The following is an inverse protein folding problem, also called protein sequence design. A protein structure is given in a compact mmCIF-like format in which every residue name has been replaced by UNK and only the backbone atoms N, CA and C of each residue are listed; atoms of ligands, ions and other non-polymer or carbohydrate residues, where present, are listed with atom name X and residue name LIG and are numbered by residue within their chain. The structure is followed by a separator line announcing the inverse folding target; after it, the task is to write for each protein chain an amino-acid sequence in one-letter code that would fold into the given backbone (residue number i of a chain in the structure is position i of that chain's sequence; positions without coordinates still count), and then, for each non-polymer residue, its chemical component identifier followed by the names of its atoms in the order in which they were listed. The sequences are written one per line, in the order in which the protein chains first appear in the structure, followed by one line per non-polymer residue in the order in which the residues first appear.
data_IF_385868959368
#
_entry.id   IF_385868959368
#
_cell.length_a   1.000
_cell.length_b   1.000
_cell.length_c   1.000
_cell.angle_alpha   90.00
_cell.angle_beta   90.00
_cell.angle_gamma   90.00
#
_symmetry.space_group_name_H-M   'P 1'
#
loop_
_entity.id
_entity.type
_entity.pdbx_description
1 polymer ?
#
# COMPACT_ATOMS: atom_id res chain seq x y z
N UNK A 1 13.83 -4.96 0.59
CA UNK A 1 12.60 -5.61 0.74
C UNK A 1 12.57 -7.05 1.72
N UNK A 2 13.02 -8.10 1.67
CA UNK A 2 12.87 -9.12 1.97
C UNK A 2 13.34 -9.21 3.84
N UNK A 3 14.79 -9.00 4.02
CA UNK A 3 14.87 -8.02 5.41
C UNK A 3 14.22 -7.03 6.02
N UNK A 4 13.46 -6.35 5.39
CA UNK A 4 12.90 -5.05 6.34
C UNK A 4 11.58 -5.54 6.70
N UNK A 5 10.85 -6.13 5.75
CA UNK A 5 9.35 -6.61 6.17
C UNK A 5 9.16 -8.46 6.28
N UNK A 6 10.24 -8.79 6.60
CA UNK A 6 10.03 -10.32 6.79
C UNK A 6 9.13 -11.63 5.96
N UNK A 7 9.31 -10.66 4.58
CA UNK A 7 9.10 -11.61 3.52
C UNK A 7 9.37 -11.48 2.32
N UNK A 8 10.61 -13.19 2.01
CA UNK A 8 11.27 -13.89 1.59
C UNK A 8 10.85 -13.92 0.08
N UNK A 9 9.44 -14.38 -0.03
CA UNK A 9 9.23 -14.35 -1.29
C UNK A 9 8.32 -13.19 -2.31
N UNK A 10 7.74 -12.47 -1.63
CA UNK A 10 7.72 -10.95 -1.93
C UNK A 10 8.67 -10.28 -2.36
N UNK A 11 9.52 -10.65 -1.66
CA UNK A 11 11.05 -9.87 -2.23
C UNK A 11 12.15 -10.37 -3.37
N UNK A 12 11.56 -11.96 -3.56
CA UNK A 12 12.00 -12.61 -4.92
C UNK A 12 11.05 -12.36 -6.16
N UNK A 13 9.95 -11.59 -6.05
CA UNK A 13 8.91 -11.82 -6.95
C UNK A 13 8.80 -10.12 -7.58
N UNK A 14 9.09 -8.98 -6.21
CA UNK A 14 9.62 -7.79 -6.64
C UNK A 14 11.20 -7.64 -7.27
N UNK A 15 12.01 -8.61 -7.47
CA UNK A 15 13.37 -8.98 -8.24
C UNK A 15 12.58 -9.26 -9.45
N UNK A 16 12.17 -10.17 -9.89
CA UNK A 16 11.44 -10.93 -10.64
C UNK A 16 10.38 -9.90 -12.02
N UNK A 17 9.07 -9.31 -11.08
CA UNK A 17 8.28 -8.96 -11.57
C UNK A 17 8.34 -7.16 -11.80
N UNK A 18 9.48 -6.94 -11.15
CA UNK A 18 9.13 -5.06 -11.21
C UNK A 18 10.67 -4.62 -11.77
N UNK A 19 12.11 -5.18 -11.26
CA UNK A 19 13.26 -5.13 -11.71
C UNK A 19 13.85 -5.88 -12.89
N UNK A 20 13.66 -7.07 -13.32
CA UNK A 20 14.26 -7.05 -14.18
C UNK A 20 13.47 -8.40 -15.21
N UNK A 21 12.00 -7.76 -14.69
CA UNK A 21 10.85 -8.47 -15.71
C UNK A 21 10.88 -9.58 -16.28
N UNK A 22 11.68 -11.04 -15.64
CA UNK A 22 11.96 -11.89 -15.89
C UNK A 22 11.45 -13.29 -14.98
N UNK A 23 11.17 -14.25 -15.59
CA UNK A 23 10.51 -15.34 -14.89
C UNK A 23 11.96 -16.12 -15.37
N UNK A 24 13.19 -16.34 -15.59
CA UNK A 24 13.94 -17.59 -15.74
C UNK A 24 14.80 -18.02 -14.01
N UNK A 25 14.97 -19.29 -14.03
CA UNK A 25 14.92 -20.12 -13.08
C UNK A 25 16.58 -19.45 -12.89
N UNK A 26 17.65 -18.95 -13.66
CA UNK A 26 18.88 -18.39 -13.23
C UNK A 26 19.12 -17.11 -12.12
N UNK A 27 17.23 -16.81 -12.54
CA UNK A 27 17.49 -15.17 -11.54
C UNK A 27 16.34 -16.01 -10.45
N UNK A 28 15.33 -16.69 -10.93
CA UNK A 28 14.58 -16.92 -9.15
C UNK A 28 15.46 -17.79 -8.18
N UNK A 29 16.27 -18.83 -8.61
CA UNK A 29 17.11 -19.40 -7.73
C UNK A 29 17.98 -18.73 -6.82
N UNK A 30 18.44 -17.74 -7.60
CA UNK A 30 19.59 -16.85 -6.80
C UNK A 30 18.83 -15.81 -5.71
N UNK A 31 17.77 -15.10 -6.55
CA UNK A 31 17.02 -14.20 -5.75
C UNK A 31 15.73 -14.79 -4.43
N UNK A 32 15.73 -15.60 -4.55
CA UNK A 32 15.25 -16.53 -3.44
C UNK A 32 16.29 -16.82 -2.32
N UNK A 33 17.53 -17.55 -2.75
CA UNK A 33 18.38 -17.74 -1.66
C UNK A 33 18.65 -16.64 -1.24
N UNK A 34 18.75 -15.81 -2.32
CA UNK A 34 19.78 -14.05 -1.15
C UNK A 34 18.44 -13.50 -0.28
N UNK A 35 17.10 -13.43 -0.84
CA UNK A 35 16.14 -12.83 -0.28
C UNK A 35 15.75 -13.93 1.72
N UNK A 36 16.00 -15.18 1.47
CA UNK A 36 15.70 -16.10 2.41
C UNK A 36 17.10 -15.82 3.72
N UNK A 37 18.22 -15.51 3.05
CA UNK A 37 19.52 -15.34 4.12
C UNK A 37 19.49 -14.06 4.32
N UNK A 38 18.77 -13.07 3.72
CA UNK A 38 18.70 -11.70 4.30
C UNK A 38 17.42 -11.62 4.82
N UNK A 39 16.59 -12.35 5.13
CA UNK A 39 15.56 -12.41 5.85
C UNK A 39 15.96 -13.02 7.41
N UNK A 40 16.76 -14.29 7.45
CA UNK A 40 17.05 -15.02 8.63
C UNK A 40 18.06 -14.38 9.95
N UNK A 41 18.86 -13.65 8.56
CA UNK A 41 20.04 -12.57 9.37
C UNK A 41 19.16 -11.51 9.75
N UNK A 42 18.29 -11.13 9.25
CA UNK A 42 17.07 -10.01 10.09
C UNK A 42 16.81 -10.38 11.52
N UNK A 43 16.70 -11.69 11.62
CA UNK A 43 15.83 -12.11 12.60
C UNK A 43 16.63 -11.67 13.68
N UNK A 44 17.76 -11.78 14.00
CA UNK A 44 18.83 -11.73 15.13
C UNK A 44 18.57 -10.20 15.71
N UNK A 45 18.02 -9.28 15.00
CA UNK A 45 17.49 -8.11 15.28
C UNK A 45 15.82 -7.56 15.54
N UNK A 46 15.07 -8.04 14.75
CA UNK A 46 13.52 -8.15 14.33
C UNK A 46 13.06 -8.64 14.84
N UNK A 47 13.50 -10.19 15.10
CA UNK A 47 12.22 -11.22 15.16
C UNK A 47 11.89 -11.84 14.03
N UNK A 48 10.84 -13.09 14.57
CA UNK A 48 10.42 -14.09 13.64
C UNK A 48 8.92 -13.57 13.75
N UNK A 49 8.54 -12.34 13.60
CA UNK A 49 7.17 -12.08 13.62
C UNK A 49 6.29 -11.79 12.21
N UNK A 50 5.06 -11.79 12.56
CA UNK A 50 4.29 -11.02 10.71
C UNK A 50 4.33 -10.31 11.06
N UNK A 51 4.15 -8.91 10.12
CA UNK A 51 4.36 -7.63 10.02
C UNK A 51 2.90 -6.32 11.06
N UNK A 52 1.84 -7.41 10.16
CA UNK A 52 0.73 -7.15 10.84
C UNK A 52 -0.14 -7.95 11.46
N UNK A 53 -0.82 -8.20 13.04
CA UNK A 53 -1.76 -9.18 13.21
C UNK A 53 -3.04 -8.91 12.67
N UNK A 54 -3.77 -10.20 12.24
CA UNK A 54 -4.93 -9.54 11.57
C UNK A 54 -6.08 -10.65 12.57
N UNK A 55 -7.31 -10.44 13.09
CA UNK A 55 -8.19 -11.03 13.40
C UNK A 55 -8.79 -12.29 12.98
N UNK A 56 -9.05 -13.00 13.17
CA UNK A 56 -9.79 -13.83 12.00
C UNK A 56 -10.73 -13.67 11.55
N UNK A 57 -10.44 -13.42 10.00
CA UNK A 57 -11.49 -12.96 9.40
C UNK A 57 -12.02 -14.28 8.68
N UNK A 58 -13.46 -13.66 8.10
CA UNK A 58 -14.54 -14.77 7.22
C UNK A 58 -14.26 -14.09 5.76
N UNK A 59 -14.92 -14.90 4.87
CA UNK A 59 -15.20 -14.81 3.85
C UNK A 59 -16.76 -14.49 4.04
N UNK A 60 -17.05 -13.33 2.56
CA UNK A 60 -18.54 -13.12 2.35
C UNK A 60 -18.90 -13.08 0.90
N UNK A 61 -19.69 -13.48 0.48
CA UNK A 61 -20.47 -13.07 -0.46
C UNK A 61 -20.30 -11.39 -0.99
N UNK A 62 -20.41 -10.86 0.12
CA UNK A 62 -20.49 -9.74 -0.17
C UNK A 62 -19.47 -9.17 -0.24
N UNK A 63 -18.14 -9.60 0.38
CA UNK A 63 -16.99 -9.26 -0.04
C UNK A 63 -16.16 -9.54 -1.49
N UNK A 64 -16.42 -10.53 -2.16
CA UNK A 64 -16.25 -10.76 -3.44
C UNK A 64 -16.67 -9.31 -4.64
N UNK A 65 -18.03 -9.41 -4.43
CA UNK A 65 -19.18 -8.20 -4.60
C UNK A 65 -18.10 -6.84 -4.78
N UNK A 66 -18.06 -6.49 -3.84
CA UNK A 66 -17.40 -4.88 -3.00
C UNK A 66 -16.42 -5.19 -3.77
N UNK A 67 -15.12 -6.32 -3.81
CA UNK A 67 -13.94 -6.21 -4.77
C UNK A 67 -13.83 -6.39 -5.61
N UNK A 68 -14.73 -6.51 -6.52
CA UNK A 68 -15.14 -6.33 -8.11
C UNK A 68 -15.79 -5.24 -8.24
N UNK A 69 -15.88 -4.25 -7.28
CA UNK A 69 -16.31 -2.81 -7.60
C UNK A 69 -15.99 -2.31 -7.14
N UNK A 70 -15.05 -1.93 -5.97
CA UNK A 70 -14.13 -1.03 -5.51
C UNK A 70 -12.36 -1.60 -6.40
N UNK A 71 -12.46 -2.56 -7.01
CA UNK A 71 -11.41 -2.99 -7.53
C UNK A 71 -10.76 -1.40 -8.72
N UNK A 72 -11.32 -1.22 -9.70
CA UNK A 72 -11.26 -0.18 -10.57
C UNK A 72 -11.32 0.91 -9.52
N UNK A 73 -12.11 1.56 -8.79
CA UNK A 73 -11.87 2.69 -8.22
C UNK A 73 -10.34 2.97 -6.87
N UNK A 74 -9.13 1.71 -6.51
CA UNK A 74 -8.42 1.74 -5.97
C UNK A 74 -7.67 2.08 -7.20
N UNK A 75 -7.63 1.73 -8.42
CA UNK A 75 -6.74 1.78 -9.85
C UNK A 75 -6.38 2.92 -9.73
N UNK A 76 -7.68 3.81 -9.75
CA UNK A 76 -8.16 5.08 -10.33
C UNK A 76 -7.07 6.01 -9.66
N UNK A 77 -7.46 5.67 -8.20
CA UNK A 77 -6.60 7.27 -6.99
C UNK A 77 -5.42 6.66 -7.16
N UNK A 78 -5.10 5.07 -6.87
CA UNK A 78 -3.52 4.86 -7.44
C UNK A 78 -2.99 5.33 -8.63
N UNK A 79 -3.62 5.68 -9.65
CA UNK A 79 -2.88 6.49 -10.70
C UNK A 79 -2.27 7.57 -10.61
N UNK A 80 -3.65 8.22 -9.94
CA UNK A 80 -3.20 9.89 -9.46
C UNK A 80 -2.76 10.27 -8.71
N UNK A 81 -2.18 9.30 -7.55
CA UNK A 81 -1.71 9.06 -6.50
C UNK A 81 -0.18 9.25 -6.73
N UNK A 82 0.09 8.12 -7.29
CA UNK A 82 1.98 8.40 -8.32
C UNK A 82 2.08 9.20 -9.68
N UNK A 83 1.38 9.77 -10.32
CA UNK A 83 1.08 10.62 -11.25
C UNK A 83 1.66 11.90 -10.43
N UNK A 84 0.67 12.34 -9.32
CA UNK A 84 0.79 13.89 -8.27
C UNK A 84 2.53 13.23 -7.75
N UNK A 85 2.46 11.96 -7.27
CA UNK A 85 3.82 11.99 -6.59
C UNK A 85 5.52 12.26 -7.43
N UNK A 86 5.18 11.61 -9.09
CA UNK A 86 6.46 11.33 -9.95
C UNK A 86 6.41 13.34 -10.58
N UNK A 87 5.43 13.87 -10.49
CA UNK A 87 5.48 15.42 -11.05
C UNK A 87 6.16 16.16 -9.94
N UNK A 88 5.53 15.65 -8.21
CA UNK A 88 6.19 16.05 -7.28
C UNK A 88 7.92 16.27 -7.58
N UNK A 89 8.00 14.85 -7.42
CA UNK A 89 9.79 14.43 -7.49
C UNK A 89 10.16 15.13 -8.73
N UNK A 90 9.85 15.38 -9.46
CA UNK A 90 10.65 16.15 -10.91
C UNK A 90 10.56 17.70 -10.62
N UNK A 91 9.83 18.46 -9.56
CA UNK A 91 9.67 19.69 -9.32
C UNK A 91 10.81 19.86 -7.81
N UNK A 92 11.78 18.85 -7.56
CA UNK A 92 12.17 19.57 -5.99
C UNK A 92 13.29 19.78 -6.44
N UNK A 93 13.67 20.54 -5.39
CA UNK A 93 15.01 21.51 -5.49
C UNK A 93 15.75 20.56 -5.36
N UNK A 94 17.15 20.58 -5.77
CA UNK A 94 18.06 19.70 -5.08
C UNK A 94 19.59 20.73 -4.91
N UNK A 95 19.37 21.67 -4.46
CA UNK A 95 20.81 22.44 -4.29
C UNK A 95 19.98 22.73 -2.80
N UNK A 96 20.97 24.05 -1.71
CA UNK A 96 20.89 24.23 -0.53
C UNK A 96 19.77 24.73 -0.67
N UNK A 97 18.82 25.16 -1.44
CA UNK A 97 17.47 25.26 -1.18
C UNK A 97 16.24 24.15 -0.51
N UNK A 98 16.84 22.88 -0.78
CA UNK A 98 16.59 21.50 -0.52
C UNK A 98 16.39 22.00 0.98
N UNK A 99 17.59 22.21 1.86
CA UNK A 99 17.62 21.89 3.43
C UNK A 99 16.15 22.71 3.96
N UNK A 100 16.13 23.58 2.94
CA UNK A 100 15.04 25.18 3.72
C UNK A 100 13.86 24.68 3.68
N UNK A 101 13.78 23.81 2.55
CA UNK A 101 12.33 23.43 2.11
C UNK A 101 11.16 22.23 2.71
N UNK A 102 12.45 21.24 3.60
CA UNK A 102 12.55 19.82 3.80
C UNK A 102 12.39 20.52 5.46
N UNK A 103 12.81 21.25 5.76
CA UNK A 103 13.16 21.90 7.49
C UNK A 103 11.43 22.31 7.41
N UNK A 104 10.99 23.39 6.61
CA UNK A 104 9.64 23.67 6.93
C UNK A 104 8.45 23.07 6.54
N UNK A 105 8.99 21.93 5.26
CA UNK A 105 7.89 21.00 5.15
C UNK A 105 7.67 19.65 6.22
N UNK A 106 8.76 19.19 6.64
CA UNK A 106 8.66 18.16 7.99
C UNK A 106 8.18 19.33 9.69
N UNK A 107 8.65 19.99 9.41
CA UNK A 107 7.77 20.96 10.48
C UNK A 107 6.45 21.34 10.28
N UNK A 108 5.90 21.77 9.07
CA UNK A 108 4.30 21.52 8.99
C UNK A 108 3.67 19.59 9.32
N UNK A 109 4.96 19.16 9.32
CA UNK A 109 4.13 17.39 9.06
C UNK A 109 4.11 17.43 11.03
N UNK A 110 5.19 17.78 11.31
CA UNK A 110 5.26 17.54 12.79
C UNK A 110 4.28 18.57 13.44
N UNK A 111 3.60 19.32 13.07
CA UNK A 111 2.51 19.67 13.61
C UNK A 111 1.47 19.14 13.26
N UNK A 112 1.02 18.72 12.46
CA UNK A 112 -0.16 17.43 11.90
C UNK A 112 0.10 16.57 12.70
N UNK A 113 1.13 15.92 13.12
CA UNK A 113 1.46 14.72 13.90
C UNK A 113 0.84 14.84 15.34
N UNK A 114 0.77 16.18 15.63
CA UNK A 114 0.64 16.51 17.59
C UNK A 114 -1.39 16.09 17.50
N UNK A 115 -1.89 16.30 16.24
CA UNK A 115 -3.40 16.03 15.99
C UNK A 115 -3.62 14.47 15.39
N UNK A 116 -2.75 14.37 14.78
CA UNK A 116 -3.06 12.93 14.11
C UNK A 116 -1.73 12.03 13.81
N UNK A 117 -1.13 11.13 14.85
CA UNK A 117 -0.09 10.68 15.54
C UNK A 117 0.60 9.32 14.24
N UNK A 118 -0.93 9.03 13.72
CA UNK A 118 -0.51 8.18 12.86
C UNK A 118 -0.24 8.35 11.49
N UNK A 119 -0.01 10.11 11.26
CA UNK A 119 0.30 10.36 9.91
C UNK A 119 2.10 10.58 10.04
N UNK A 120 2.69 9.93 10.89
CA UNK A 120 4.76 9.62 11.00
C UNK A 120 4.66 8.66 10.46
N UNK A 121 5.97 8.69 9.75
CA UNK A 121 6.44 7.65 9.26
C UNK A 121 5.82 7.13 7.97
N UNK A 122 6.31 6.13 7.37
CA UNK A 122 6.07 5.56 6.28
C UNK A 122 4.83 4.83 5.97
N UNK A 123 3.81 4.67 7.07
CA UNK A 123 2.38 4.47 6.52
C UNK A 123 2.39 2.77 7.47
N UNK A 124 3.31 2.72 8.22
CA UNK A 124 2.80 1.08 8.87
C UNK A 124 1.66 1.70 9.55
N UNK A 125 1.39 2.57 10.42
CA UNK A 125 1.00 2.51 11.24
C UNK A 125 -0.52 2.95 11.11
N UNK A 126 -1.10 3.52 10.44
CA UNK A 126 -2.13 3.54 9.57
C UNK A 126 -2.50 2.32 8.95
N UNK A 127 -2.10 2.15 8.07
CA UNK A 127 -2.27 0.43 7.72
C UNK A 127 -2.50 -0.72 8.81
N UNK A 128 -1.37 -0.62 10.02
CA UNK A 128 -1.74 -1.32 11.15
C UNK A 128 -3.43 -1.04 11.81
N UNK A 129 -3.33 0.01 11.79
CA UNK A 129 -4.64 1.01 12.78
C UNK A 129 -5.68 0.11 11.52
N UNK A 130 -5.78 0.14 11.15
CA UNK A 130 -7.06 -0.14 9.49
C UNK A 130 -7.18 -1.90 9.62
N UNK A 131 -6.52 -2.69 10.02
CA UNK A 131 -5.76 -4.04 9.71
C UNK A 131 -6.39 -4.46 10.89
N UNK A 132 -6.21 -4.00 12.10
CA UNK A 132 -6.70 -4.18 13.33
C UNK A 132 -8.34 -3.92 13.74
N UNK A 133 -9.17 -5.32 14.35
CA UNK A 133 -10.27 -4.78 14.38
C UNK A 133 -10.76 -4.41 15.77
N UNK A 134 -9.43 -4.10 16.80
CA UNK A 134 -9.83 -4.02 18.10
C UNK A 134 -10.54 -2.51 18.20
N UNK A 135 -11.71 -2.66 18.64
CA UNK A 135 -12.80 -2.05 19.46
C UNK A 135 -13.00 0.19 18.88
N UNK A 136 -11.76 0.40 18.21
CA UNK A 136 -11.40 1.92 18.16
C UNK A 136 -12.22 2.01 16.88
N UNK A 137 -13.33 2.29 16.90
CA UNK A 137 -14.34 3.18 16.07
C UNK A 137 -13.35 4.08 15.28
N UNK A 138 -12.16 3.81 14.55
CA UNK A 138 -11.69 4.57 13.55
C UNK A 138 -12.45 4.83 12.46
N UNK A 139 -13.63 6.01 12.77
CA UNK A 139 -14.54 6.64 12.26
C UNK A 139 -14.54 6.26 10.22
N UNK A 140 -15.11 6.08 9.65
CA UNK A 140 -14.72 6.39 8.39
C UNK A 140 -14.50 7.57 7.99
N UNK A 141 -14.71 8.71 8.83
CA UNK A 141 -14.10 10.20 8.75
C UNK A 141 -12.69 10.27 8.94
N UNK A 142 -12.49 9.51 10.39
CA UNK A 142 -10.93 9.41 10.24
C UNK A 142 -9.85 9.34 9.64
N UNK A 143 -10.44 7.90 9.18
CA UNK A 143 -9.91 7.20 7.45
C UNK A 143 -9.73 7.91 6.50
N UNK A 144 -10.71 8.68 6.30
CA UNK A 144 -10.78 10.05 5.21
C UNK A 144 -9.91 11.06 4.84
N UNK A 145 -10.04 11.70 6.67
CA UNK A 145 -9.02 12.36 6.61
C UNK A 145 -7.74 11.99 6.93
N UNK A 146 -7.15 10.95 7.52
CA UNK A 146 -5.67 10.31 7.48
C UNK A 146 -5.83 10.08 5.55
N UNK A 147 -6.36 9.40 4.80
CA UNK A 147 -6.05 9.53 3.35
C UNK A 147 -5.89 10.77 2.84
N UNK A 148 -6.64 11.45 2.90
CA UNK A 148 -6.37 12.87 2.36
C UNK A 148 -5.17 13.84 2.98
N UNK A 149 -4.90 13.61 4.22
CA UNK A 149 -3.76 14.14 4.80
C UNK A 149 -2.15 13.34 4.18
N UNK A 150 -2.51 11.72 4.12
CA UNK A 150 -1.22 11.37 4.07
C UNK A 150 -0.91 11.55 2.44
N UNK A 151 -1.79 11.46 1.87
CA UNK A 151 -1.45 11.45 -0.10
C UNK A 151 -0.84 13.06 -0.05
N UNK A 152 -1.21 14.33 0.91
CA UNK A 152 -1.12 15.78 1.05
C UNK A 152 0.76 15.89 1.09
N UNK A 153 0.79 14.87 2.58
CA UNK A 153 2.25 14.83 3.14
C UNK A 153 3.31 14.50 2.15
N UNK A 154 2.86 12.65 1.64
CA UNK A 154 3.90 12.10 0.96
C UNK A 154 4.38 12.75 -0.28
N UNK A 155 3.31 13.85 -1.06
CA UNK A 155 3.66 14.41 -1.96
C UNK A 155 4.30 15.67 -1.72
N UNK A 156 4.09 16.08 -0.47
CA UNK A 156 4.63 17.46 -0.07
C UNK A 156 6.45 17.08 0.01
N UNK A 157 6.49 15.34 0.53
CA UNK A 157 8.21 15.63 1.05
C UNK A 157 8.74 15.00 -0.14
N UNK A 158 8.07 14.49 -1.28
CA UNK A 158 8.36 14.26 -2.14
C UNK A 158 9.43 15.45 -3.42
N UNK A 159 8.27 16.00 -2.78
CA UNK A 159 8.23 17.75 -3.70
C UNK A 159 9.20 18.55 -2.80
N UNK A 160 9.74 18.64 -1.44
CA UNK A 160 10.58 19.22 -0.59
C UNK A 160 12.19 18.79 -1.44
N UNK A 161 12.03 17.03 -1.65
CA UNK A 161 13.57 16.56 -1.91
C UNK A 161 13.81 15.47 -1.29
N UNK A 162 12.94 14.87 -0.60
CA UNK A 162 12.77 14.01 0.35
C UNK A 162 13.03 12.89 -0.43
N UNK A 163 14.25 11.85 -0.07
CA UNK A 163 13.82 10.09 -1.13
C UNK A 163 13.42 9.41 -0.49
N UNK A 164 12.67 8.49 -1.21
CA UNK A 164 12.11 7.11 -0.49
C UNK A 164 11.42 6.56 -0.97
N UNK A 165 10.49 4.88 -0.65
CA UNK A 165 10.13 4.10 -1.63
C UNK A 165 8.35 4.90 -1.44
N UNK A 166 7.73 4.16 -2.38
CA UNK A 166 6.43 4.25 -2.09
C UNK A 166 5.08 3.31 -1.98
N UNK A 167 5.94 1.87 -1.52
CA UNK A 167 5.10 0.88 -1.41
C UNK A 167 4.32 1.10 -0.18
N UNK A 168 4.73 1.50 1.00
CA UNK A 168 4.29 1.34 2.40
C UNK A 168 3.18 2.40 2.38
N UNK A 169 3.59 3.79 1.89
CA UNK A 169 2.80 4.63 1.58
C UNK A 169 1.15 4.39 0.61
N UNK A 170 1.37 3.29 -0.31
CA UNK A 170 0.63 2.63 -1.15
C UNK A 170 -0.33 2.26 -0.69
N UNK A 171 0.42 1.22 0.55
CA UNK A 171 -0.22 0.13 1.59
C UNK A 171 -1.08 0.98 2.31
N UNK A 172 -0.62 2.10 2.79
CA UNK A 172 -1.59 2.19 3.72
C UNK A 172 -2.79 3.09 3.15
N UNK A 173 -2.60 3.80 1.91
CA UNK A 173 -3.52 4.69 1.01
C UNK A 173 -4.16 3.40 0.75
N UNK A 174 -4.38 2.30 0.26
CA UNK A 174 -4.79 1.44 -0.27
C UNK A 174 -5.81 0.91 1.17
N UNK A 175 -5.56 0.90 2.75
CA UNK A 175 -5.98 0.37 3.38
C UNK A 175 -7.00 1.53 3.88
N UNK A 176 -6.74 2.45 4.31
CA UNK A 176 -7.31 3.85 4.09
C UNK A 176 -8.37 4.42 3.47
N UNK A 177 -8.31 4.29 1.95
CA UNK A 177 -9.34 4.25 1.08
C UNK A 177 -10.27 2.96 0.90
N UNK A 178 -10.05 1.68 1.61
CA UNK A 178 -10.68 0.29 1.26
C UNK A 178 -11.51 1.08 3.19
N UNK A 179 -11.57 0.89 3.94
CA UNK A 179 -12.14 1.55 5.19
C UNK A 179 -13.38 2.66 4.40
N UNK A 180 -12.90 3.14 4.26
CA UNK A 180 -14.07 4.29 3.77
C UNK A 180 -14.72 4.04 2.59
N UNK A 181 -14.32 3.38 1.56
CA UNK A 181 -14.91 2.38 0.54
C UNK A 181 -16.18 1.08 1.37
N UNK A 182 -15.30 0.83 1.95
CA UNK A 182 -16.27 -0.18 2.62
C UNK A 182 -17.28 0.02 3.98
N UNK A 183 -17.07 1.23 4.46
CA UNK A 183 -17.66 1.93 5.62
C UNK A 183 -19.27 2.55 4.60
N UNK A 184 -19.50 2.56 2.94
CA UNK A 184 -20.26 3.09 2.36
C UNK A 184 -20.92 1.71 1.35
N UNK A 185 -19.93 0.80 1.93
CA UNK A 185 -20.77 -0.50 1.13
C UNK A 185 -21.61 -1.25 2.66
N UNK A 186 -21.21 -1.14 3.32
CA UNK A 186 -21.55 -1.88 5.03
C UNK A 186 -22.70 -0.79 5.50
N UNK A 187 -23.34 0.18 4.61
CA UNK A 187 -24.46 0.93 5.11
C UNK A 187 -25.58 0.24 3.88
N UNK A 188 -25.06 -0.27 2.63
CA UNK A 188 -26.07 -0.94 1.75
C UNK A 188 -26.05 -2.21 2.35
N UNK A 189 -25.18 -3.07 2.37
CA UNK A 189 -25.03 -4.95 3.06
C UNK A 189 -24.12 -4.37 4.02
N UNK A 190 -24.76 -4.54 5.07
CA UNK A 190 -23.79 -4.94 6.73
C UNK A 190 -23.19 -6.23 6.73
N UNK A 191 -22.39 -6.40 7.67
CA UNK A 191 -21.67 -7.33 7.95
C UNK A 191 -20.33 -8.54 7.60
N UNK A 192 -19.63 -7.22 7.02
CA UNK A 192 -18.16 -7.57 6.34
C UNK A 192 -17.33 -6.49 7.63
N UNK A 193 -16.17 -7.42 7.64
CA UNK A 193 -15.28 -6.68 8.65
C UNK A 193 -14.45 -5.64 7.78
N UNK A 194 -13.80 -4.46 8.81
CA UNK A 194 -13.31 -3.32 7.89
C UNK A 194 -11.78 -3.91 7.50
N UNK A 195 -11.40 -5.01 9.21
CA UNK A 195 -9.38 -5.00 8.38
C UNK A 195 -9.79 -5.94 7.08
N UNK A 196 -10.94 -6.59 6.75
CA UNK A 196 -11.33 -7.32 5.72
C UNK A 196 -10.88 -6.23 4.07
N UNK A 197 -11.75 -5.48 4.16
CA UNK A 197 -11.68 -4.72 3.32
C UNK A 197 -10.17 -3.85 3.24
N UNK A 198 -9.99 -3.48 4.50
CA UNK A 198 -8.76 -2.72 4.45
C UNK A 198 -7.60 -3.65 4.01
N UNK A 199 -7.36 -5.04 3.70
CA UNK A 199 -5.75 -6.10 3.49
C UNK A 199 -6.77 -5.34 2.00
N UNK A 200 -7.67 -6.38 1.54
CA UNK A 200 -7.89 -5.79 0.26
C UNK A 200 -7.68 -4.99 -0.25
N UNK A 201 -8.28 -3.59 -0.16
CA UNK A 201 -7.65 -2.38 -0.46
C UNK A 201 -6.13 -1.67 -1.19
N UNK A 202 -5.39 -2.59 0.04
CA UNK A 202 -4.27 -2.35 0.30
C UNK A 202 -3.38 -3.22 -0.92
N UNK A 203 -3.67 -4.31 -1.21
CA UNK A 203 -2.82 -5.15 -2.25
C UNK A 203 -3.57 -4.28 -3.41
N UNK A 204 -5.07 -3.97 -3.81
CA UNK A 204 -5.39 -3.30 -5.35
C UNK A 204 -4.41 -2.09 -5.73
N UNK A 205 -4.54 -1.35 -4.48
CA UNK A 205 -4.12 0.04 -4.30
C UNK A 205 -1.99 -0.39 -5.06
N UNK A 206 -1.67 -1.12 -3.70
CA UNK A 206 -0.47 -1.15 -3.88
C UNK A 206 0.48 -2.37 -5.42
N UNK A 207 -1.41 -2.83 -6.08
CA UNK A 207 -0.81 -3.50 -7.04
C UNK A 207 -0.72 -2.78 -8.50
N UNK A 208 -1.64 -1.36 -8.82
CA UNK A 208 -2.03 -0.43 -9.59
C UNK A 208 -0.51 0.62 -9.09
N UNK A 209 -0.17 0.69 -8.19
CA UNK A 209 0.58 2.14 -8.17
C UNK A 209 2.19 1.57 -8.04
N UNK A 210 2.60 0.09 -7.76
CA UNK A 210 3.89 -0.51 -7.91
C UNK A 210 3.94 -1.12 -9.38
N UNK A 211 3.03 -1.07 -10.01
CA UNK A 211 2.84 -1.91 -11.64
C UNK A 211 3.26 -3.28 -11.22
N UNK A 212 3.14 -4.13 -9.72
CA UNK A 212 3.58 -4.97 -8.95
C UNK A 212 2.51 -6.24 -8.94
N UNK A 213 1.38 -6.68 -9.85
CA UNK A 213 0.28 -7.36 -9.17
C UNK A 213 0.66 -8.95 -8.65
N UNK A 214 1.69 -9.54 -9.38
CA UNK A 214 1.94 -11.03 -8.01
C UNK A 214 2.47 -10.54 -7.26
N UNK A 215 3.50 -9.85 -6.97
CA UNK A 215 4.02 -9.27 -5.82
C UNK A 215 3.34 -8.68 -4.75
N UNK A 216 2.39 -7.51 -5.27
CA UNK A 216 1.31 -7.30 -4.13
C UNK A 216 0.57 -8.42 -3.27
N UNK A 217 0.17 -9.43 -4.30
CA UNK A 217 -0.55 -10.55 -3.79
C UNK A 217 0.55 -11.21 -2.73
N UNK A 218 1.25 -11.85 -3.26
CA UNK A 218 2.38 -12.30 -2.62
C UNK A 218 2.70 -11.86 -1.01
N UNK A 219 3.44 -10.66 -1.16
CA UNK A 219 3.48 -9.57 0.13
C UNK A 219 2.86 -9.53 0.92
N UNK A 220 1.21 -9.41 0.83
CA UNK A 220 0.36 -9.05 1.55
C UNK A 220 0.22 -10.49 2.94
N UNK A 221 0.38 -11.48 1.98
CA UNK A 221 0.29 -13.02 2.14
C UNK A 221 0.99 -13.01 3.26
N UNK A 222 2.15 -12.82 2.99
CA UNK A 222 3.60 -12.82 3.92
C UNK A 222 3.38 -11.59 5.13
N UNK A 223 3.00 -10.46 4.70
CA UNK A 223 3.11 -9.20 5.68
C UNK A 223 1.85 -9.91 6.99
N UNK A 224 1.02 -10.35 6.10
CA UNK A 224 -0.65 -10.70 7.42
C UNK A 224 -0.86 -12.14 7.87
N UNK A 225 0.18 -12.89 6.98
CA UNK A 225 -0.45 -14.10 7.16
C UNK A 225 -2.17 -14.60 7.09
N UNK A 226 -2.85 -13.95 5.88
CA UNK A 226 -4.36 -14.42 6.29
C UNK A 226 -4.29 -15.46 5.49
N UNK A 227 -5.84 -15.97 5.86
CA UNK A 227 -5.79 -17.52 5.16
C UNK A 227 -6.18 -17.45 3.49
N UNK A 228 -5.48 -18.34 3.01
CA UNK A 228 -5.29 -18.26 1.42
C UNK A 228 -6.64 -18.40 0.98
N UNK A 229 -8.16 -18.48 1.74
CA UNK A 229 -9.24 -18.20 0.92
C UNK A 229 -9.31 -16.90 0.58
N UNK A 230 -8.46 -15.94 0.68
CA UNK A 230 -8.65 -14.56 0.74
C UNK A 230 -8.45 -14.43 -0.51
N UNK A 231 -7.45 -15.14 -1.76
CA UNK A 231 -6.98 -15.06 -2.75
C UNK A 231 -7.91 -14.32 -3.68
N UNK A 232 -9.06 -14.56 -3.44
CA UNK A 232 -10.26 -14.65 -4.72
C UNK A 232 -10.59 -13.10 -4.64
N UNK A 233 -10.82 -12.70 -3.57
CA UNK A 233 -11.29 -11.24 -3.48
C UNK A 233 -10.27 -10.50 -3.85
N UNK A 234 -9.16 -10.99 -3.21
CA UNK A 234 -7.97 -10.08 -3.85
C UNK A 234 -7.74 -9.88 -5.67
N UNK A 235 -8.43 -11.23 -6.26
CA UNK A 235 -7.72 -11.27 -7.29
C UNK A 235 -8.66 -10.24 -8.14
N UNK A 236 -9.95 -10.08 -7.37
CA UNK A 236 -10.64 -9.60 -7.87
C UNK A 236 -10.40 -8.04 -8.24
N UNK A 237 -10.21 -7.45 -6.98
CA UNK A 237 -9.98 -6.22 -6.85
C UNK A 237 -8.68 -5.75 -7.26
N UNK A 238 -7.29 -6.99 -7.11
CA UNK A 238 -6.37 -6.43 -8.12
C UNK A 238 -6.14 -6.16 -9.50
N UNK A 239 -7.21 -7.02 -10.21
CA UNK A 239 -7.52 -6.96 -11.70
C UNK A 239 -7.86 -5.68 -12.14
N UNK A 240 -8.93 -5.45 -11.46
CA UNK A 240 -10.13 -4.02 -11.69
C UNK A 240 -8.73 -3.03 -11.25
N UNK A 241 -8.00 -2.91 -10.23
CA UNK A 241 -7.28 -1.97 -10.46
C UNK A 241 -6.31 -2.04 -11.29
N UNK A 242 -5.59 -2.58 -11.32
CA UNK A 242 -5.20 -2.43 -12.74
C UNK A 242 -5.13 -2.20 -13.73
N UNK A 243 -6.04 -2.76 -14.12
CA UNK A 243 -7.06 -2.19 -15.16
C UNK A 243 -7.69 -1.11 -15.72
N UNK A 244 -7.73 -0.56 -14.54
CA UNK A 244 -8.20 1.11 -14.56
C UNK A 244 -6.78 1.77 -14.81
N UNK A 245 -6.07 1.63 -13.50
CA UNK A 245 -4.60 2.27 -13.48
C UNK A 245 -3.75 1.96 -14.98
N UNK A 246 -4.23 0.87 -15.90
CA UNK A 246 -3.43 1.02 -17.05
C UNK A 246 -4.22 1.79 -18.26
N UNK A 247 -5.64 1.84 -17.98
CA UNK A 247 -6.51 2.46 -18.95
C UNK A 247 -6.04 4.35 -18.69
N UNK A 248 -5.90 4.58 -17.74
CA UNK A 248 -5.38 5.95 -17.03
C UNK A 248 -4.22 6.41 -17.39
N UNK A 249 -3.58 5.47 -17.72
CA UNK A 249 -2.26 5.94 -18.48
C UNK A 249 -2.46 5.99 -19.77
N UNK A 250 -2.98 5.06 -20.77
CA UNK A 250 -2.68 5.17 -22.00
C UNK A 250 -3.75 6.15 -22.29
N UNK A 251 -4.66 6.42 -21.45
CA UNK A 251 -5.69 7.81 -21.98
C UNK A 251 -4.40 9.06 -22.02
N UNK A 252 -3.81 9.30 -21.00
CA UNK A 252 -3.07 10.42 -20.70
C UNK A 252 -1.46 10.44 -21.41
N UNK A 253 -1.49 9.40 -21.96
CA UNK A 253 -0.19 9.37 -22.96
C UNK A 253 -0.54 10.12 -24.29
N UNK A 254 -1.52 9.55 -24.66
CA UNK A 254 -2.26 10.01 -26.21
C UNK A 254 -2.55 11.57 -26.21
N UNK A 255 -2.95 12.47 -24.92
CA UNK A 255 -3.17 13.62 -24.93
C UNK A 255 -1.73 14.70 -24.95
N UNK A 256 -0.47 14.13 -25.19
CA UNK A 256 0.73 14.64 -25.42
C UNK A 256 1.30 14.34 -26.42
#
# INVERSE_FOLDING_TARGET
MAAVYNVPLGGMLYIMEVLLCTFNWSVLIPALTTCAIAVVISWIGLGNAPLYNIPDLNISYSLVIWSILAGPVFGYVAYWFIWVANKARLHSHHNWHMLLVCFINFTLIGFLAIYFPALLGNGKSPAEMEFDDLDYFVGVELSLILLVLRMLICWSSLGSGAQGGLLTPSLANGALLAVVLGGLWNLLWPGTSFSAFAIIGSVAFVAAAQKMPITAIVLIFELTRIKFNFLIPIMFAVSGSVGISTLCMKICSQKK
#
